data_IF_543951391870
#
_entry.id   IF_543951391870
#
_cell.length_a   1.000
_cell.length_b   1.000
_cell.length_c   1.000
_cell.angle_alpha   90.00
_cell.angle_beta   90.00
_cell.angle_gamma   90.00
#
_symmetry.space_group_name_H-M   'P 1'
#
loop_
_entity.id
_entity.type
_entity.pdbx_description
1 polymer ?
#
# COMPACT_ATOMS: atom_id res chain seq x y z
N UNK A 1 -1.46 -17.26 4.45
CA UNK A 1 0.03 -16.87 3.52
C UNK A 1 -0.38 -15.44 3.05
N UNK A 2 0.23 -14.33 3.03
CA UNK A 2 -0.09 -12.48 3.19
C UNK A 2 -0.28 -12.58 1.69
N UNK A 3 -1.01 -12.03 0.87
CA UNK A 3 -0.98 -11.42 -0.37
C UNK A 3 -0.12 -9.72 -0.19
N UNK A 4 0.78 -10.02 -1.44
CA UNK A 4 0.94 -8.62 -1.29
C UNK A 4 0.03 -7.56 -1.51
N UNK A 5 -0.81 -7.35 -2.68
CA UNK A 5 -2.22 -6.19 -2.38
C UNK A 5 -3.01 -7.20 -1.58
N UNK A 6 -4.26 -6.47 -0.68
CA UNK A 6 -5.03 -6.64 0.16
C UNK A 6 -6.39 -7.23 -0.95
N UNK A 7 -7.30 -8.04 -0.14
CA UNK A 7 -8.24 -8.05 -0.98
C UNK A 7 -9.24 -7.25 -0.43
N UNK A 8 -9.74 -6.38 -1.40
CA UNK A 8 -10.63 -5.46 -0.86
C UNK A 8 -12.18 -5.88 -0.64
N UNK A 9 -12.41 -7.04 -1.14
CA UNK A 9 -13.82 -7.95 -0.36
C UNK A 9 -13.72 -7.42 1.08
N UNK A 10 -12.88 -7.43 1.92
CA UNK A 10 -12.55 -7.12 3.51
C UNK A 10 -12.96 -5.92 3.83
N UNK A 11 -12.61 -5.13 3.04
CA UNK A 11 -13.28 -3.54 3.23
C UNK A 11 -14.85 -3.44 2.89
N UNK A 12 -15.79 -3.32 3.78
CA UNK A 12 -16.83 -2.86 3.72
C UNK A 12 -17.35 -1.61 2.76
N UNK A 13 -18.20 -1.12 2.08
CA UNK A 13 -18.29 -0.17 2.10
C UNK A 13 -18.74 1.26 3.38
N UNK A 14 -19.00 0.38 4.34
CA UNK A 14 -19.10 1.68 5.14
C UNK A 14 -17.88 1.89 5.72
N UNK A 15 -16.99 0.69 6.06
CA UNK A 15 -15.45 0.96 6.50
C UNK A 15 -14.44 2.05 5.24
N UNK A 16 -14.90 2.10 4.32
CA UNK A 16 -14.45 2.61 3.13
C UNK A 16 -14.82 4.07 3.50
N UNK A 17 -16.19 4.29 3.77
CA UNK A 17 -16.99 5.80 4.12
C UNK A 17 -16.10 6.17 5.27
N UNK A 18 -16.22 5.33 6.36
CA UNK A 18 -15.70 6.00 7.14
C UNK A 18 -14.06 6.37 7.30
N UNK A 19 -13.18 5.36 6.49
CA UNK A 19 -11.66 5.72 6.14
C UNK A 19 -11.54 6.76 5.37
N UNK A 20 -12.85 7.42 4.30
CA UNK A 20 -12.62 8.18 3.81
C UNK A 20 -12.97 9.95 4.86
N UNK A 21 -13.79 9.59 5.49
CA UNK A 21 -14.10 10.43 6.23
C UNK A 21 -13.42 10.88 7.13
N UNK A 22 -12.71 10.28 7.45
CA UNK A 22 -11.93 10.89 8.77
C UNK A 22 -10.85 10.72 8.65
N UNK A 23 -10.29 11.05 7.08
CA UNK A 23 -8.69 11.29 7.03
C UNK A 23 -9.02 12.77 6.15
N UNK A 24 -7.37 13.02 6.50
CA UNK A 24 -6.68 14.39 5.45
C UNK A 24 -7.06 13.69 4.01
N UNK A 25 -7.52 14.39 3.42
CA UNK A 25 -7.51 14.26 1.88
C UNK A 25 -6.35 14.86 0.85
N UNK A 26 -5.89 14.34 0.11
CA UNK A 26 -5.04 15.21 -1.03
C UNK A 26 -5.82 16.03 -1.37
N UNK A 27 -5.22 17.16 -1.65
CA UNK A 27 -5.99 18.49 -2.17
C UNK A 27 -7.07 18.10 -3.24
N UNK A 28 -6.29 17.15 -4.62
CA UNK A 28 -7.14 17.19 -5.81
C UNK A 28 -8.16 15.47 -4.93
N UNK A 29 -8.53 15.39 -4.22
CA UNK A 29 -9.57 14.40 -3.46
C UNK A 29 -10.34 14.99 -1.93
N UNK A 30 -10.10 16.26 -2.20
CA UNK A 30 -11.48 16.76 -0.92
C UNK A 30 -12.70 16.73 -0.63
N UNK A 31 -13.09 16.99 -2.10
CA UNK A 31 -14.66 16.91 -3.08
C UNK A 31 -15.08 15.32 -2.77
N UNK A 32 -14.04 14.61 -2.02
CA UNK A 32 -14.75 13.12 -1.88
C UNK A 32 -16.11 13.31 -0.30
N UNK A 33 -15.48 14.37 0.23
CA UNK A 33 -15.94 14.58 1.56
C UNK A 33 -17.31 15.33 1.40
N UNK A 34 -17.61 16.08 0.26
CA UNK A 34 -18.88 16.81 -0.38
C UNK A 34 -19.84 15.59 -0.28
N UNK A 35 -20.83 15.97 0.67
CA UNK A 35 -22.48 14.89 0.60
C UNK A 35 -21.77 13.66 0.87
N UNK A 36 -21.21 13.01 1.51
CA UNK A 36 -20.68 11.78 1.60
C UNK A 36 -21.00 11.12 2.30
N UNK A 37 -22.25 11.24 3.09
CA UNK A 37 -23.45 10.24 3.66
C UNK A 37 -24.36 9.71 2.59
N UNK A 38 -24.79 10.84 1.64
CA UNK A 38 -25.62 10.95 0.90
C UNK A 38 -25.58 10.20 -0.74
N UNK A 39 -24.23 10.50 -0.95
CA UNK A 39 -23.44 9.51 -2.44
C UNK A 39 -23.25 8.53 -1.96
N UNK A 40 -22.27 8.42 -0.79
CA UNK A 40 -22.52 6.67 -0.11
C UNK A 40 -23.62 6.25 -0.11
N UNK A 41 -24.90 6.45 0.60
CA UNK A 41 -25.90 6.21 0.20
C UNK A 41 -26.31 5.76 -0.53
N UNK A 42 -26.49 6.32 -1.98
CA UNK A 42 -26.75 6.25 -3.33
C UNK A 42 -26.05 4.75 -3.62
N UNK A 43 -24.57 4.90 -3.74
CA UNK A 43 -23.81 3.58 -3.30
C UNK A 43 -24.04 2.33 -3.27
N UNK A 44 -24.82 2.81 -1.71
CA UNK A 44 -25.59 1.33 -1.18
C UNK A 44 -26.57 1.08 -1.87
N UNK A 45 -27.77 1.69 -2.10
CA UNK A 45 -29.27 1.41 -2.93
C UNK A 45 -28.66 0.91 -4.32
N UNK A 46 -27.27 1.14 -4.51
CA UNK A 46 -27.36 0.28 -5.86
C UNK A 46 -26.75 -1.61 -6.17
N UNK A 47 -26.57 -1.46 -4.56
CA UNK A 47 -26.13 -2.93 -4.23
C UNK A 47 -24.78 -3.35 -3.80
N UNK A 48 -24.05 -1.87 -3.38
CA UNK A 48 -22.59 -1.97 -3.39
C UNK A 48 -22.17 -2.39 -1.87
N UNK A 49 -21.51 -3.50 -1.41
CA UNK A 49 -21.33 -3.64 0.09
C UNK A 49 -20.01 -3.93 0.04
N UNK A 50 -18.88 -3.31 -0.77
CA UNK A 50 -17.87 -3.74 -0.61
C UNK A 50 -16.72 -2.55 -1.36
N UNK A 51 -15.42 -2.53 -1.13
CA UNK A 51 -14.59 -1.98 -1.84
C UNK A 51 -14.14 -2.29 -3.33
N UNK A 52 -14.64 -4.03 -3.13
CA UNK A 52 -14.10 -4.89 -4.42
C UNK A 52 -15.59 -4.66 -5.42
N UNK A 53 -16.79 -4.52 -4.82
CA UNK A 53 -17.95 -3.93 -5.36
C UNK A 53 -17.54 -2.65 -6.21
N UNK A 54 -17.39 -1.87 -5.77
CA UNK A 54 -16.87 -0.42 -6.39
C UNK A 54 -15.97 -0.37 -7.21
N UNK A 55 -15.11 -1.37 -7.27
CA UNK A 55 -13.86 -1.03 -8.24
C UNK A 55 -14.35 -2.16 -9.60
N UNK A 56 -15.25 -3.18 -9.26
CA UNK A 56 -15.66 -3.63 -10.33
C UNK A 56 -16.73 -2.73 -11.20
N UNK A 57 -17.75 -2.28 -10.06
CA UNK A 57 -18.66 -1.30 -10.80
C UNK A 57 -17.80 -0.45 -11.56
N UNK A 58 -17.09 0.66 -11.13
CA UNK A 58 -16.62 1.75 -11.65
C UNK A 58 -15.06 1.16 -12.33
N UNK A 59 -14.86 -0.44 -13.19
CA UNK A 59 -13.49 -0.51 -13.47
C UNK A 59 -13.42 -0.03 -14.62
N UNK A 60 -14.42 0.47 -15.59
CA UNK A 60 -14.08 1.02 -17.12
C UNK A 60 -14.89 2.61 -17.20
N UNK A 61 -14.43 3.72 -17.82
CA UNK A 61 -15.11 4.55 -18.49
C UNK A 61 -16.67 4.74 -18.46
N UNK A 62 -16.30 3.66 -19.21
CA UNK A 62 -17.78 3.47 -19.65
C UNK A 62 -19.05 3.18 -18.93
N UNK A 63 -18.68 2.36 -17.89
CA UNK A 63 -19.55 1.71 -16.53
C UNK A 63 -19.61 3.05 -15.60
N UNK A 64 -18.21 3.53 -15.63
CA UNK A 64 -18.30 4.84 -15.03
C UNK A 64 -19.35 6.06 -15.21
N UNK A 65 -19.77 6.27 -16.53
CA UNK A 65 -21.10 6.60 -17.18
C UNK A 65 -22.42 6.34 -16.96
N UNK A 66 -21.85 4.84 -17.73
CA UNK A 66 -23.29 4.14 -17.00
C UNK A 66 -23.97 4.55 -16.20
N UNK A 67 -23.13 4.11 -14.21
CA UNK A 67 -23.46 4.24 -13.21
C UNK A 67 -23.58 6.11 -13.13
N UNK A 68 -22.95 7.02 -12.89
CA UNK A 68 -23.37 8.68 -13.24
C UNK A 68 -24.90 8.07 -13.67
N UNK A 69 -25.21 8.21 -14.86
CA UNK A 69 -26.79 8.43 -15.07
C UNK A 69 -27.75 7.40 -14.47
N UNK A 70 -27.44 6.36 -13.60
CA UNK A 70 -27.93 5.60 -13.31
C UNK A 70 -28.22 6.02 -11.78
N UNK A 71 -27.54 6.59 -11.13
CA UNK A 71 -27.57 7.15 -9.42
C UNK A 71 -27.63 8.56 -9.30
N UNK A 72 -27.45 9.31 -10.61
CA UNK A 72 -26.95 10.64 -10.94
C UNK A 72 -25.74 11.64 -9.98
N UNK A 73 -24.91 10.25 -9.47
CA UNK A 73 -23.72 10.98 -9.00
C UNK A 73 -22.60 11.76 -10.02
N UNK A 74 -22.14 12.66 -9.89
CA UNK A 74 -21.24 13.09 -11.11
C UNK A 74 -20.24 11.96 -11.58
N UNK A 75 -20.03 12.55 -12.86
CA UNK A 75 -18.63 11.59 -13.37
C UNK A 75 -17.10 11.84 -12.47
N UNK A 76 -16.96 12.57 -12.38
CA UNK A 76 -16.03 13.38 -11.86
C UNK A 76 -15.69 12.62 -9.85
N UNK A 77 -16.36 13.03 -9.32
CA UNK A 77 -16.63 12.51 -8.23
C UNK A 77 -16.76 10.76 -8.16
N UNK A 78 -17.04 9.99 -9.13
CA UNK A 78 -16.95 8.57 -8.99
C UNK A 78 -15.60 8.24 -9.65
N UNK A 79 -14.88 8.93 -10.74
CA UNK A 79 -13.51 8.94 -11.00
C UNK A 79 -12.15 9.04 -10.22
N UNK A 80 -12.96 9.89 -9.07
CA UNK A 80 -11.96 10.17 -7.53
C UNK A 80 -11.61 9.30 -6.84
N UNK A 81 -13.59 8.79 -6.60
CA UNK A 81 -13.59 7.72 -5.45
C UNK A 81 -13.04 6.43 -5.94
N UNK A 82 -13.25 5.71 -7.27
CA UNK A 82 -12.45 4.76 -7.97
C UNK A 82 -10.74 5.20 -7.71
N UNK A 83 -10.48 5.99 -7.84
CA UNK A 83 -9.07 6.57 -7.58
C UNK A 83 -8.52 6.41 -6.10
N UNK A 84 -9.69 7.23 -5.28
CA UNK A 84 -9.55 6.85 -3.88
C UNK A 84 -9.50 5.38 -3.44
N UNK A 85 -10.73 4.32 -3.63
CA UNK A 85 -10.37 3.07 -3.70
C UNK A 85 -9.45 2.53 -4.17
N UNK A 86 -8.71 2.73 -5.09
CA UNK A 86 -7.54 2.37 -5.55
C UNK A 86 -6.38 2.36 -5.02
N UNK A 87 -5.81 2.98 -4.10
CA UNK A 87 -4.51 3.64 -3.45
C UNK A 87 -4.75 2.38 -2.59
N UNK A 88 -5.80 1.69 -1.85
CA UNK A 88 -5.48 0.52 -1.16
C UNK A 88 -5.07 -1.18 -1.63
N UNK A 89 -4.94 -0.80 -2.99
CA UNK A 89 -3.91 -1.75 -3.81
C UNK A 89 -2.44 -1.57 -4.02
N UNK A 90 -1.85 -2.15 -3.48
CA UNK A 90 -0.21 -2.45 -3.63
C UNK A 90 -0.23 -2.23 -5.01
N UNK A 91 0.66 -1.49 -5.77
CA UNK A 91 1.42 -1.74 -7.05
C UNK A 91 2.52 -2.15 -6.90
N UNK A 92 2.94 -3.27 -7.56
CA UNK A 92 4.51 -4.02 -7.13
C UNK A 92 5.06 -2.94 -8.26
N UNK A 93 6.38 -3.05 -8.14
CA UNK A 93 7.38 -2.11 -8.77
C UNK A 93 8.68 -3.31 -8.51
N UNK A 94 9.84 -2.88 -9.24
CA UNK A 94 11.00 -3.77 -9.33
C UNK A 94 11.59 -3.23 -8.40
N UNK A 95 12.40 -5.01 -7.86
CA UNK A 95 13.22 -5.02 -7.09
C UNK A 95 14.33 -3.76 -7.08
N UNK A 96 14.77 -4.02 -8.20
CA UNK A 96 16.11 -2.79 -8.45
C UNK A 96 15.56 -1.59 -8.50
N UNK A 97 14.25 -0.81 -7.70
CA UNK A 97 14.13 0.15 -7.51
C UNK A 97 14.49 0.32 -6.03
N UNK A 98 14.99 -0.36 -5.23
CA UNK A 98 15.21 -0.32 -4.02
C UNK A 98 16.75 0.36 -3.98
N UNK A 99 17.26 1.08 -2.92
CA UNK A 99 18.25 1.92 -2.99
C UNK A 99 19.14 0.66 -1.87
N UNK A 100 20.63 0.66 -2.15
CA UNK A 100 21.40 -0.01 -1.07
C UNK A 100 21.28 -1.66 -1.70
N UNK A 101 20.53 -2.16 -2.13
CA UNK A 101 19.87 -3.39 -2.95
C UNK A 101 21.76 -3.84 -4.20
N UNK A 102 22.00 -4.59 -3.94
CA UNK A 102 22.88 -4.87 -4.62
C UNK A 102 22.49 -5.20 -6.43
N UNK A 103 23.06 -4.57 -7.32
CA UNK A 103 22.67 -4.86 -8.92
C UNK A 103 22.72 -6.15 -9.16
N UNK A 104 23.81 -6.76 -9.26
CA UNK A 104 23.80 -8.09 -8.95
C UNK A 104 23.18 -9.23 -8.14
N UNK A 105 22.75 -8.80 -6.97
CA UNK A 105 21.40 -9.38 -6.16
C UNK A 105 20.25 -9.26 -7.03
N UNK A 106 19.84 -8.45 -7.49
CA UNK A 106 18.59 -8.11 -8.20
C UNK A 106 18.19 -8.80 -9.50
N UNK A 107 19.32 -8.83 -10.40
CA UNK A 107 19.59 -9.72 -12.01
C UNK A 107 19.32 -11.23 -11.31
N UNK A 108 19.87 -11.33 -10.27
CA UNK A 108 19.92 -13.08 -10.05
C UNK A 108 18.58 -13.68 -9.74
N UNK A 109 18.05 -12.61 -8.83
CA UNK A 109 16.22 -13.10 -8.15
C UNK A 109 15.74 -12.80 -9.97
N UNK A 110 16.00 -11.78 -10.39
CA UNK A 110 15.31 -11.81 -12.16
C UNK A 110 15.18 -12.98 -12.76
N UNK A 111 16.73 -13.92 -13.12
CA UNK A 111 17.07 -15.28 -13.55
C UNK A 111 16.07 -16.16 -13.06
N UNK A 112 15.68 -15.96 -11.88
CA UNK A 112 14.86 -17.40 -11.25
C UNK A 112 13.54 -16.55 -11.27
N UNK A 113 12.73 -15.92 -12.14
CA UNK A 113 11.70 -15.02 -12.18
C UNK A 113 10.74 -14.18 -10.90
N UNK A 114 11.71 -14.03 -9.79
CA UNK A 114 11.27 -13.36 -8.83
C UNK A 114 12.02 -11.71 -9.58
N UNK A 115 10.80 -10.79 -9.76
CA UNK A 115 11.72 -9.60 -10.69
C UNK A 115 10.95 -8.31 -9.45
N UNK A 116 9.43 -8.34 -8.98
CA UNK A 116 8.65 -7.25 -8.81
C UNK A 116 8.73 -7.20 -6.81
N UNK A 117 8.48 -6.20 -6.62
CA UNK A 117 8.00 -6.71 -4.68
C UNK A 117 6.74 -7.47 -4.11
N UNK A 118 6.05 -7.79 -5.18
CA UNK A 118 5.26 -8.58 -5.37
C UNK A 118 5.72 -10.37 -5.34
N UNK A 119 6.46 -10.60 -6.10
CA UNK A 119 6.67 -12.05 -6.55
C UNK A 119 7.83 -12.13 -5.67
N UNK A 120 8.77 -11.17 -4.59
CA UNK A 120 9.76 -11.59 -3.48
C UNK A 120 8.75 -11.93 -2.44
N UNK A 121 7.67 -10.84 -1.92
CA UNK A 121 7.04 -10.94 -0.86
C UNK A 121 6.10 -12.37 -1.04
N UNK A 122 5.84 -12.63 -1.86
CA UNK A 122 4.87 -13.62 -1.85
C UNK A 122 5.37 -15.28 -2.10
N UNK A 123 6.52 -15.44 -2.48
CA UNK A 123 7.51 -16.33 -2.00
C UNK A 123 8.39 -16.29 -0.88
N UNK A 124 8.85 -15.82 -0.64
CA UNK A 124 9.45 -15.52 0.61
C UNK A 124 9.55 -15.02 2.29
N UNK A 125 7.81 -15.92 2.51
CA UNK A 125 7.13 -14.96 3.62
C UNK A 125 7.38 -15.90 4.87
N UNK A 126 8.17 -17.07 4.56
CA UNK A 126 8.78 -18.38 5.72
C UNK A 126 9.85 -18.04 5.39
N UNK A 127 11.01 -17.96 6.75
CA UNK A 127 12.27 -18.01 7.16
C UNK A 127 12.84 -19.26 6.17
N UNK A 128 12.41 -20.90 6.14
CA UNK A 128 12.92 -21.72 5.37
C UNK A 128 12.78 -21.44 3.81
N UNK A 129 12.29 -20.78 3.16
CA UNK A 129 12.07 -20.12 1.63
C UNK A 129 13.13 -19.41 1.45
N UNK A 130 13.53 -18.22 2.34
CA UNK A 130 14.78 -17.34 2.13
C UNK A 130 15.94 -18.10 2.61
N UNK A 131 16.02 -19.15 3.37
CA UNK A 131 17.21 -19.90 3.62
C UNK A 131 17.61 -20.86 2.19
N UNK A 132 16.59 -21.38 1.85
CA UNK A 132 16.55 -22.36 0.34
C UNK A 132 16.84 -21.28 -0.53
N UNK A 133 16.29 -20.16 -0.26
CA UNK A 133 16.98 -18.85 -1.60
C UNK A 133 18.59 -18.68 -1.49
N UNK A 134 18.84 -18.12 0.14
CA UNK A 134 20.72 -18.13 0.11
C UNK A 134 21.39 -18.80 -0.20
N UNK A 135 21.00 -20.37 0.11
CA UNK A 135 21.67 -21.74 -0.37
C UNK A 135 22.07 -21.81 -2.13
N UNK A 136 20.79 -21.66 -2.69
CA UNK A 136 20.64 -21.75 -4.27
C UNK A 136 21.15 -20.45 -4.99
N UNK A 137 21.30 -19.05 -4.39
CA UNK A 137 21.79 -17.88 -5.11
C UNK A 137 23.16 -17.20 -4.89
N UNK A 138 23.63 -18.18 -3.04
CA UNK A 138 24.56 -16.87 -2.37
C UNK A 138 24.03 -16.06 -2.07
N UNK A 139 23.17 -15.47 -2.11
CA UNK A 139 22.85 -14.41 -1.51
C UNK A 139 22.51 -14.28 0.18
N UNK A 140 22.87 -13.69 0.53
CA UNK A 140 23.11 -13.73 2.02
C UNK A 140 21.51 -13.84 3.16
N UNK A 141 21.42 -14.52 4.06
CA UNK A 141 19.89 -14.56 4.45
C UNK A 141 19.97 -13.26 5.00
N UNK A 142 20.68 -12.19 6.02
CA UNK A 142 20.20 -11.07 6.18
C UNK A 142 19.86 -9.98 4.90
N UNK A 143 19.95 -10.23 3.68
CA UNK A 143 20.13 -9.50 2.64
C UNK A 143 18.44 -9.61 2.19
N UNK A 144 18.38 -10.89 2.15
CA UNK A 144 16.72 -11.47 1.58
C UNK A 144 15.83 -11.35 2.82
N UNK A 145 16.14 -10.62 3.95
CA UNK A 145 15.04 -10.52 5.16
C UNK A 145 15.40 -9.04 4.92
N UNK A 146 16.24 -8.23 5.07
CA UNK A 146 16.26 -6.55 4.47
C UNK A 146 15.20 -6.77 3.16
N UNK A 147 15.60 -7.86 2.26
CA UNK A 147 14.84 -7.22 0.85
C UNK A 147 13.06 -7.85 1.43
N UNK A 148 12.76 -8.67 1.43
CA UNK A 148 11.22 -8.92 2.24
C UNK A 148 10.86 -7.73 3.12
N UNK A 149 11.80 -7.30 4.11
CA UNK A 149 11.20 -5.62 5.24
C UNK A 149 10.14 -4.92 4.35
N UNK A 150 11.44 -4.42 3.06
CA UNK A 150 11.45 -3.23 1.85
C UNK A 150 10.30 -3.87 1.16
N UNK A 151 9.85 -5.11 0.86
CA UNK A 151 8.82 -5.55 0.07
C UNK A 151 7.71 -5.29 0.99
N UNK A 152 7.47 -5.49 1.96
CA UNK A 152 6.52 -5.40 2.73
C UNK A 152 5.97 -3.73 2.97
N UNK A 153 6.48 -2.99 3.58
CA UNK A 153 6.80 -1.76 3.17
C UNK A 153 6.02 -1.23 2.35
N UNK A 154 6.51 -1.75 1.22
CA UNK A 154 6.10 -1.22 -0.37
C UNK A 154 4.79 -1.25 -0.42
N UNK A 155 3.81 -2.33 0.27
CA UNK A 155 2.39 -2.89 -0.03
C UNK A 155 1.83 -1.20 0.61
N UNK A 156 2.26 -0.50 1.33
CA UNK A 156 1.29 0.77 1.80
C UNK A 156 1.39 1.79 0.76
N UNK A 157 0.56 2.79 0.34
CA UNK A 157 0.15 3.70 -0.44
C UNK A 157 1.64 5.01 -0.06
N UNK A 158 1.81 5.36 -0.92
CA UNK A 158 3.01 6.40 -1.32
C UNK A 158 4.38 5.73 -0.32
N UNK A 159 4.36 4.62 0.01
CA UNK A 159 5.62 4.44 0.24
C UNK A 159 6.49 3.06 -0.85
N UNK A 160 6.96 3.65 -2.13
CA UNK A 160 8.08 3.61 -3.05
C UNK A 160 9.41 3.24 -2.78
N UNK A 161 10.43 2.65 -3.36
CA UNK A 161 11.55 2.03 -3.00
C UNK A 161 12.70 3.14 -2.24
N UNK A 162 12.51 4.28 -2.34
CA UNK A 162 13.28 5.28 -1.97
C UNK A 162 12.56 5.12 -0.56
N UNK A 163 11.14 5.36 -0.08
CA UNK A 163 10.59 5.53 1.17
C UNK A 163 10.70 4.45 2.23
N UNK A 164 10.52 3.29 1.01
CA UNK A 164 10.94 1.83 2.12
C UNK A 164 11.98 1.70 2.95
N UNK A 165 13.35 2.07 1.90
CA UNK A 165 14.75 1.97 2.46
C UNK A 165 14.86 2.75 3.78
N UNK A 166 14.37 4.51 3.68
CA UNK A 166 14.19 5.22 4.70
C UNK A 166 13.34 4.73 5.99
N UNK A 167 12.38 4.26 5.89
CA UNK A 167 11.69 3.39 7.03
C UNK A 167 12.44 2.45 7.51
N UNK A 168 13.28 0.88 6.62
CA UNK A 168 14.15 0.66 6.92
C UNK A 168 15.40 0.94 7.82
N UNK A 169 15.92 1.87 7.20
CA UNK A 169 16.86 2.72 7.83
C UNK A 169 16.87 3.15 9.36
N UNK A 170 15.20 3.55 9.31
CA UNK A 170 14.85 4.26 10.84
C UNK A 170 14.04 3.07 11.67
N UNK A 171 14.37 2.13 11.76
CA UNK A 171 14.25 0.85 12.65
C UNK A 171 12.59 0.14 12.15
N UNK A 172 12.14 0.33 11.40
CA UNK A 172 10.93 0.14 10.38
C UNK A 172 10.56 -0.94 10.23
N UNK A 173 10.26 -2.21 10.51
CA UNK A 173 10.70 -3.56 9.54
C UNK A 173 9.82 -4.29 9.14
N UNK A 174 8.32 -3.91 9.66
CA UNK A 174 7.48 -4.51 8.77
C UNK A 174 5.89 -2.99 8.43
N UNK A 175 5.14 -3.45 7.56
CA UNK A 175 3.91 -2.92 7.67
C UNK A 175 3.17 -2.89 9.15
N UNK A 176 3.28 -4.05 10.19
CA UNK A 176 2.71 -4.03 11.60
C UNK A 176 3.57 -2.75 12.48
N UNK A 177 4.53 -2.83 12.21
CA UNK A 177 5.72 -1.78 13.50
C UNK A 177 5.32 -0.42 12.45
N UNK A 178 5.23 0.27 11.22
CA UNK A 178 4.60 0.72 10.88
C UNK A 178 3.85 1.26 10.81
N UNK A 179 2.46 0.71 11.18
CA UNK A 179 1.05 1.03 11.62
C UNK A 179 0.77 1.06 12.81
N UNK A 180 1.99 0.95 13.84
CA UNK A 180 1.86 1.35 15.29
C UNK A 180 2.62 1.77 15.96
N UNK A 181 3.83 2.64 15.36
CA UNK A 181 4.77 3.75 15.56
C UNK A 181 4.06 4.64 16.29
N UNK A 182 4.93 5.57 16.35
CA UNK A 182 5.07 7.24 17.07
C UNK A 182 5.30 8.24 16.14
N UNK A 183 4.07 8.84 15.51
CA UNK A 183 4.54 9.22 14.59
C UNK A 183 6.27 10.75 15.21
N UNK A 184 5.90 11.61 16.25
CA UNK A 184 6.99 12.28 15.97
C UNK A 184 7.98 11.22 16.53
N UNK A 185 8.55 10.55 16.63
CA UNK A 185 9.40 9.38 16.79
C UNK A 185 10.29 9.13 15.70
N UNK A 186 9.23 9.21 14.61
CA UNK A 186 9.33 8.10 13.73
C UNK A 186 9.77 9.21 12.58
N UNK A 187 9.23 10.52 12.40
CA UNK A 187 9.73 11.36 11.77
C UNK A 187 11.53 11.82 12.24
N UNK A 188 11.51 12.68 13.14
CA UNK A 188 13.19 12.55 13.78
C UNK A 188 14.05 11.69 13.09
N UNK A 189 13.79 10.03 13.11
CA UNK A 189 14.39 9.06 12.82
C UNK A 189 14.53 8.81 11.28
N UNK A 190 13.35 9.20 10.47
CA UNK A 190 13.61 9.57 9.32
C UNK A 190 14.30 10.67 8.46
N UNK A 191 14.16 11.67 9.35
CA UNK A 191 15.02 12.76 8.98
C UNK A 191 16.59 13.13 9.00
N UNK A 192 16.83 12.37 9.88
CA UNK A 192 18.05 11.74 10.56
C UNK A 192 18.74 10.72 9.36
N UNK A 193 18.29 9.73 9.00
CA UNK A 193 18.21 8.96 7.53
C UNK A 193 18.31 9.86 6.22
N UNK A 194 17.38 10.42 5.97
CA UNK A 194 17.33 11.30 4.40
C UNK A 194 18.32 12.08 4.71
N UNK A 195 19.03 12.80 5.72
CA UNK A 195 19.83 13.84 5.75
C UNK A 195 21.48 13.19 5.90
N UNK A 196 21.65 12.22 6.48
CA UNK A 196 22.75 11.44 5.85
C UNK A 196 22.93 10.24 5.13
N UNK A 197 21.91 10.05 4.14
CA UNK A 197 22.19 9.35 3.32
C UNK A 197 21.87 10.20 1.97
N UNK A 198 21.20 11.37 2.18
CA UNK A 198 21.10 12.05 0.81
C UNK A 198 19.89 11.78 0.00
N UNK A 199 19.32 10.99 0.65
CA UNK A 199 17.80 10.86 -0.36
C UNK A 199 17.17 11.66 -0.56
N UNK A 200 16.52 11.65 -2.00
CA UNK A 200 15.68 11.91 -2.73
C UNK A 200 13.92 12.02 -2.39
N UNK A 201 14.02 12.20 -1.04
CA UNK A 201 12.72 11.59 -0.22
C UNK A 201 11.23 13.33 -0.25
N UNK A 202 11.88 14.55 -0.77
CA UNK A 202 11.15 15.59 -0.58
C UNK A 202 11.19 15.95 0.78
N UNK A 203 10.23 17.02 1.48
CA UNK A 203 10.09 17.28 2.36
C UNK A 203 9.02 16.64 2.94
N UNK A 204 9.61 15.48 3.90
CA UNK A 204 8.82 14.79 4.89
C UNK A 204 8.10 15.17 5.93
N UNK A 205 6.83 15.97 5.80
CA UNK A 205 6.66 16.14 6.86
C UNK A 205 5.66 14.81 7.89
N UNK A 206 5.07 15.28 9.07
CA UNK A 206 3.87 14.62 10.28
C UNK A 206 2.80 14.25 9.28
N UNK A 207 2.26 15.10 8.27
CA UNK A 207 0.94 14.59 7.98
C UNK A 207 1.45 13.64 6.60
N UNK A 208 2.47 13.51 6.13
CA UNK A 208 2.54 12.52 5.22
C UNK A 208 3.13 11.01 6.15
N UNK A 209 3.55 11.42 6.72
CA UNK A 209 3.48 9.79 7.85
C UNK A 209 2.46 9.16 8.71
N UNK A 210 1.20 10.55 8.79
CA UNK A 210 -0.04 10.42 9.06
C UNK A 210 -0.38 9.53 8.18
N UNK A 211 -0.34 9.98 6.95
CA UNK A 211 -1.18 9.49 5.66
C UNK A 211 -0.36 7.67 5.06
N UNK A 212 0.24 7.61 5.47
CA UNK A 212 1.50 6.50 4.86
C UNK A 212 0.96 5.29 6.32
N UNK A 213 0.83 5.89 7.59
CA UNK A 213 0.06 5.07 8.95
C UNK A 213 -1.26 4.49 8.59
N UNK A 214 -2.07 5.77 8.46
CA UNK A 214 -3.33 5.49 7.73
C UNK A 214 -3.75 4.14 7.08
N UNK A 215 -2.81 4.01 5.56
CA UNK A 215 -3.16 2.99 4.80
C UNK A 215 -1.98 1.68 5.20
N UNK A 216 -1.23 1.90 6.24
CA UNK A 216 -0.22 0.29 6.96
C UNK A 216 -1.60 0.04 8.07
N UNK A 217 -2.20 0.73 8.56
CA UNK A 217 -3.12 0.09 9.86
C UNK A 217 -4.65 -1.20 8.73
N UNK A 218 -5.20 -0.35 7.92
CA UNK A 218 -5.71 -1.25 6.89
C UNK A 218 -5.46 -2.17 6.35
N UNK A 219 -3.64 -2.09 6.08
CA UNK A 219 -2.93 -3.16 5.30
C UNK A 219 -3.01 -4.42 6.55
N UNK A 220 -2.63 -4.41 8.00
CA UNK A 220 -2.59 -4.92 8.79
C UNK A 220 -4.24 -5.68 9.44
N UNK A 221 -4.88 -4.60 9.37
CA UNK A 221 -6.45 -5.35 9.41
C UNK A 221 -6.77 -6.15 8.72
N UNK A 222 -6.64 -6.00 7.31
CA UNK A 222 -7.13 -7.20 5.90
C UNK A 222 -5.99 -8.34 6.37
N UNK A 223 -5.13 -8.40 6.67
CA UNK A 223 -4.24 -9.25 6.52
C UNK A 223 -4.72 -10.03 8.09
N UNK A 224 -5.16 -9.62 9.03
CA UNK A 224 -5.57 -10.40 10.28
C UNK A 224 -7.32 -11.11 10.21
N UNK A 225 -7.79 -10.04 9.43
CA UNK A 225 -9.25 -10.57 8.44
C UNK A 225 -8.86 -11.79 8.07
N UNK A 226 -7.68 -11.91 6.70
CA UNK A 226 -7.38 -12.95 6.06
C UNK A 226 -7.14 -14.12 6.91
N UNK A 227 -6.31 -14.02 8.15
CA UNK A 227 -5.48 -14.96 8.79
C UNK A 227 -6.83 -15.71 9.81
N UNK A 228 -7.86 -15.51 9.70
CA UNK A 228 -9.19 -15.63 10.30
C UNK A 228 -9.94 -16.53 9.63
N UNK A 229 -9.90 -16.69 8.52
CA UNK A 229 -10.47 -17.63 7.25
C UNK A 229 -9.80 -18.78 7.13
#
# INVERSE_FOLDING_TARGET
MKQYSIDPSLISLEEFKELTASRRMLPGRVVLHEQIEERFGQLKHSGMETLGDLLRILSSKSRIQSFAIKTGLPEDYLVLLKREAGSYLARPFPLSSFPGIPYEYTELLKSRGIISTKDFFEQMQAEQQQAELSLNTGIPTYRLKELYSLCDLSRVTGVGGIFARVLYEADIRCTEAFASTDISKLLDSCQLVIEKHGYAAGKLGEEDLKYGINYASVIVSCDHKSDLK
#
